data_IF_875485208756
#
_entry.id   IF_875485208756
#
_cell.length_a   1.000
_cell.length_b   1.000
_cell.length_c   1.000
_cell.angle_alpha   90.00
_cell.angle_beta   90.00
_cell.angle_gamma   90.00
#
_symmetry.space_group_name_H-M   'P 1'
#
loop_
_entity.id
_entity.type
_entity.pdbx_description
1 polymer ?
#
# COMPACT_ATOMS: atom_id res chain seq x y z
N UNK A 1 -7.38 11.13 15.94
CA UNK A 1 -7.50 10.82 14.88
C UNK A 1 -6.73 11.59 13.97
N UNK A 2 -5.29 10.65 13.34
CA UNK A 2 -4.23 11.73 12.76
C UNK A 2 -4.48 12.33 11.45
N UNK A 3 -3.24 13.58 12.36
CA UNK A 3 -3.76 14.64 10.69
C UNK A 3 -2.67 14.72 10.00
N UNK A 4 -2.64 14.76 8.78
CA UNK A 4 -1.26 14.50 8.43
C UNK A 4 -1.31 15.67 7.14
N UNK A 5 0.02 16.52 6.60
CA UNK A 5 0.04 17.27 5.65
C UNK A 5 1.16 16.72 4.59
N UNK A 6 1.26 16.75 3.36
CA UNK A 6 1.27 15.83 1.80
C UNK A 6 1.66 17.01 0.93
N UNK A 7 2.41 16.74 0.15
CA UNK A 7 2.87 17.69 -1.06
C UNK A 7 2.22 16.81 -2.23
N UNK A 8 1.76 17.64 -3.15
CA UNK A 8 1.03 17.50 -4.64
C UNK A 8 1.54 18.39 -5.58
N UNK A 9 1.93 17.97 -6.65
CA UNK A 9 2.44 18.45 -8.03
C UNK A 9 3.96 18.49 -8.58
N UNK A 10 4.28 19.25 -8.85
CA UNK A 10 5.32 18.66 -9.79
C UNK A 10 6.48 20.20 -9.42
N UNK A 11 7.08 20.76 -8.83
CA UNK A 11 8.35 21.58 -8.96
C UNK A 11 8.99 21.76 -9.92
N UNK A 12 8.85 21.38 -11.58
CA UNK A 12 9.01 21.19 -12.66
C UNK A 12 8.05 21.76 -13.55
N UNK A 13 8.71 22.96 -13.85
CA UNK A 13 7.62 23.70 -15.23
C UNK A 13 7.32 23.05 -16.59
N UNK A 14 6.63 22.62 -16.79
CA UNK A 14 5.82 21.96 -18.16
C UNK A 14 4.69 22.90 -19.08
N UNK A 15 5.78 23.46 -19.82
CA UNK A 15 4.99 24.08 -20.64
C UNK A 15 4.72 23.83 -22.44
N UNK A 16 3.65 24.24 -23.26
CA UNK A 16 3.04 23.86 -24.68
C UNK A 16 2.57 24.70 -24.72
N UNK A 17 1.86 24.89 -26.14
CA UNK A 17 0.54 25.88 -26.38
C UNK A 17 -0.98 25.72 -25.71
N UNK A 18 -0.14 24.23 -26.02
CA UNK A 18 -2.18 24.28 -25.43
C UNK A 18 -2.02 23.95 -23.32
N UNK A 19 -1.32 24.03 -22.72
CA UNK A 19 -1.08 23.44 -21.48
C UNK A 19 0.20 24.24 -21.16
N UNK A 20 -0.08 25.13 -19.82
CA UNK A 20 1.09 25.79 -19.13
C UNK A 20 0.79 25.16 -18.00
N UNK A 21 2.30 24.31 -17.18
CA UNK A 21 2.13 23.85 -15.66
C UNK A 21 3.66 25.01 -14.90
N UNK A 22 3.19 25.68 -14.05
CA UNK A 22 4.41 26.59 -13.73
C UNK A 22 5.37 25.92 -13.03
N UNK A 23 5.18 24.58 -12.56
CA UNK A 23 5.93 24.33 -11.51
C UNK A 23 5.33 24.31 -10.03
N UNK A 24 4.22 24.74 -9.87
CA UNK A 24 3.40 24.39 -8.40
C UNK A 24 3.32 23.36 -7.52
N UNK A 25 3.51 23.77 -6.13
CA UNK A 25 3.73 22.54 -5.32
C UNK A 25 2.25 23.06 -3.81
N UNK A 26 1.96 22.24 -3.89
CA UNK A 26 0.73 22.52 -2.78
C UNK A 26 0.54 21.60 -1.68
N UNK A 27 -0.03 21.79 -0.62
CA UNK A 27 -0.02 20.72 0.68
C UNK A 27 -1.32 20.90 0.92
N UNK A 28 -1.47 19.46 0.63
CA UNK A 28 -2.70 19.02 1.43
C UNK A 28 -2.91 18.42 2.64
N UNK A 29 -3.99 18.35 3.30
CA UNK A 29 -4.24 18.34 4.59
C UNK A 29 -4.97 17.32 4.64
N UNK A 30 -5.27 15.75 5.20
CA UNK A 30 -5.97 14.38 5.70
C UNK A 30 -6.30 14.61 7.07
N UNK A 31 -7.49 14.41 7.71
CA UNK A 31 -7.75 13.59 8.63
C UNK A 31 -8.64 12.39 8.60
N UNK A 32 -7.74 11.57 9.35
CA UNK A 32 -8.39 10.18 9.06
C UNK A 32 -9.09 9.56 10.15
N UNK A 33 -10.94 9.36 9.83
CA UNK A 33 -11.74 8.94 10.62
C UNK A 33 -11.27 7.62 10.62
N UNK A 34 -11.98 7.16 11.85
CA UNK A 34 -12.52 5.47 12.22
C UNK A 34 -12.74 4.58 11.00
N UNK A 35 -12.60 3.55 10.32
CA UNK A 35 -13.22 2.98 9.62
C UNK A 35 -12.42 2.79 8.45
N UNK A 36 -13.47 2.75 6.65
CA UNK A 36 -13.20 2.71 5.76
C UNK A 36 -13.58 3.77 5.01
N UNK A 37 -12.92 4.94 4.14
CA UNK A 37 -13.29 5.96 4.39
C UNK A 37 -12.78 6.11 2.55
N UNK A 38 -13.07 7.01 1.86
CA UNK A 38 -13.14 7.55 0.73
C UNK A 38 -12.07 9.28 0.92
N UNK A 39 -10.91 9.54 0.83
CA UNK A 39 -10.65 10.76 0.66
C UNK A 39 -10.71 11.45 -0.47
N UNK A 40 -11.27 12.84 -0.63
CA UNK A 40 -11.27 13.76 -1.36
C UNK A 40 -10.44 14.92 -1.27
N UNK A 41 -9.56 15.78 -1.56
CA UNK A 41 -8.88 17.24 -1.90
C UNK A 41 -10.19 17.54 -2.06
N UNK A 42 -9.83 19.21 -1.20
CA UNK A 42 -10.25 20.40 -2.12
C UNK A 42 -9.42 20.33 -3.58
N UNK A 43 -10.49 21.40 -4.50
CA UNK A 43 -9.45 21.73 -5.47
C UNK A 43 -8.11 22.16 -5.11
N UNK A 44 -7.08 22.24 -6.52
CA UNK A 44 -6.47 23.02 -5.89
C UNK A 44 -5.72 23.33 -7.86
N UNK A 45 -5.02 24.49 -7.79
CA UNK A 45 -4.62 25.36 -9.72
C UNK A 45 -3.07 24.74 -9.80
N UNK A 46 -3.48 23.56 -10.66
CA UNK A 46 -1.91 22.94 -11.23
C UNK A 46 -1.84 23.84 -12.40
N UNK A 47 -2.35 24.56 -12.86
CA UNK A 47 -1.70 25.18 -14.17
C UNK A 47 -2.73 26.19 -15.35
N UNK A 48 -2.31 26.11 -16.05
CA UNK A 48 -3.43 26.70 -17.14
C UNK A 48 -3.39 26.27 -18.28
N UNK A 49 -4.88 25.21 -19.02
CA UNK A 49 -5.23 25.10 -20.39
C UNK A 49 -5.56 26.14 -21.28
N UNK A 50 -4.83 25.82 -22.78
CA UNK A 50 -4.95 26.91 -23.47
C UNK A 50 -5.61 25.97 -25.15
N UNK A 51 -7.42 26.92 -24.98
CA UNK A 51 -7.56 26.11 -26.39
C UNK A 51 -7.33 27.17 -27.54
N UNK A 52 -7.06 26.69 -29.14
CA UNK A 52 -6.85 27.69 -29.96
C UNK A 52 -7.07 29.29 -29.94
N UNK A 53 -6.86 30.25 -29.50
CA UNK A 53 -7.16 31.65 -29.48
C UNK A 53 -8.11 31.74 -28.37
N UNK A 54 -8.23 31.07 -27.47
CA UNK A 54 -8.95 31.63 -26.50
C UNK A 54 -7.81 32.37 -25.40
N UNK A 55 -8.83 32.97 -24.34
CA UNK A 55 -7.90 33.17 -23.40
C UNK A 55 -7.43 31.91 -22.22
N UNK A 56 -6.53 31.58 -21.36
CA UNK A 56 -5.95 30.82 -20.70
C UNK A 56 -7.11 30.05 -19.84
N UNK A 57 -7.47 28.79 -19.40
CA UNK A 57 -8.28 28.74 -18.99
C UNK A 57 -7.82 27.69 -17.66
N UNK A 58 -8.05 28.10 -16.45
CA UNK A 58 -7.45 27.36 -14.93
C UNK A 58 -7.69 25.91 -15.30
N UNK A 59 -6.25 24.78 -15.12
CA UNK A 59 -6.31 23.76 -14.88
C UNK A 59 -6.68 23.58 -13.50
N UNK A 60 -7.32 22.52 -12.59
CA UNK A 60 -7.70 22.40 -11.42
C UNK A 60 -7.03 20.70 -11.55
N UNK A 61 -6.73 20.49 -10.20
CA UNK A 61 -6.42 18.71 -9.42
C UNK A 61 -7.14 18.75 -8.40
N UNK A 62 -7.39 17.48 -8.23
CA UNK A 62 -8.34 17.06 -7.05
C UNK A 62 -7.81 15.32 -7.19
N UNK A 63 -7.48 15.56 -5.92
CA UNK A 63 -6.82 13.40 -5.36
C UNK A 63 -7.74 12.79 -4.80
N UNK A 64 -7.82 11.63 -5.14
CA UNK A 64 -9.08 10.69 -4.14
C UNK A 64 -8.26 9.54 -3.70
N UNK A 65 -8.51 9.03 -3.05
CA UNK A 65 -7.83 7.58 -2.38
C UNK A 65 -8.90 7.37 -1.45
N UNK A 66 -8.87 5.79 -1.36
CA UNK A 66 -9.49 5.05 -0.15
C UNK A 66 -8.18 4.63 0.83
N UNK A 67 -9.04 4.87 1.91
CA UNK A 67 -8.26 4.21 3.28
C UNK A 67 -8.90 3.56 3.95
N UNK A 68 -7.98 2.89 5.20
CA UNK A 68 -9.11 2.70 6.60
C UNK A 68 -8.06 2.75 7.63
N UNK A 69 -8.86 3.51 8.78
CA UNK A 69 -8.23 3.66 9.85
C UNK A 69 -8.72 3.05 11.02
N UNK A 70 -8.23 1.95 11.47
CA UNK A 70 -8.04 1.63 12.90
C UNK A 70 -7.70 2.32 14.16
N UNK A 71 -8.47 2.94 14.90
CA UNK A 71 -8.36 3.92 16.18
C UNK A 71 -8.00 3.10 17.39
N UNK A 72 -8.49 2.19 17.56
CA UNK A 72 -7.58 1.04 18.78
C UNK A 72 -6.41 1.13 18.51
N UNK A 73 -5.79 0.48 17.16
CA UNK A 73 -4.56 -0.56 17.06
C UNK A 73 -3.56 1.07 16.50
N UNK A 74 -4.01 2.35 15.97
CA UNK A 74 -3.41 3.40 15.31
C UNK A 74 -2.89 3.37 14.39
N UNK A 75 -3.66 2.15 13.50
CA UNK A 75 -3.55 1.45 12.17
C UNK A 75 -4.15 2.32 10.79
N UNK A 76 -3.12 3.01 9.91
CA UNK A 76 -4.18 3.70 8.88
C UNK A 76 -3.39 2.37 7.21
N UNK A 77 -4.54 2.02 6.94
CA UNK A 77 -4.44 1.13 5.84
C UNK A 77 -4.34 2.07 4.33
N UNK A 78 -3.63 2.09 3.43
CA UNK A 78 -3.43 2.77 1.75
C UNK A 78 -3.02 1.58 0.82
N UNK A 79 -3.29 2.14 -0.22
CA UNK A 79 -2.55 1.30 -1.35
C UNK A 79 -1.03 1.77 -1.53
N UNK A 80 -0.10 1.14 -1.46
CA UNK A 80 1.03 1.88 -2.45
C UNK A 80 1.16 2.56 -3.64
N UNK A 81 2.09 2.99 -3.99
CA UNK A 81 1.92 4.20 -5.10
C UNK A 81 2.10 3.21 -6.50
N UNK A 82 2.70 1.80 -6.30
CA UNK A 82 2.86 1.12 -7.24
C UNK A 82 1.53 -0.25 -7.38
N UNK A 83 1.03 -0.18 -6.39
CA UNK A 83 -0.28 -1.12 -6.70
C UNK A 83 -1.74 -0.87 -7.31
N UNK A 84 -1.70 -1.60 -8.28
CA UNK A 84 -2.82 -0.95 -9.35
C UNK A 84 -4.11 -1.80 -8.45
N UNK A 85 -4.78 -0.72 -7.86
CA UNK A 85 -6.01 -0.87 -7.48
C UNK A 85 -7.25 0.40 -7.74
N UNK A 86 -7.89 0.16 -7.77
CA UNK A 86 -9.14 1.52 -7.84
C UNK A 86 -9.32 2.00 -6.58
N UNK A 87 -8.89 1.67 -5.61
CA UNK A 87 -8.78 2.37 -4.49
C UNK A 87 -7.58 3.00 -4.26
N UNK A 88 -6.62 2.78 -5.43
CA UNK A 88 -4.95 3.91 -5.03
C UNK A 88 -5.22 5.20 -5.54
N UNK A 89 -4.35 5.82 -5.03
CA UNK A 89 -4.10 7.27 -5.22
C UNK A 89 -4.80 7.54 -6.84
N UNK A 90 -5.67 8.54 -7.05
CA UNK A 90 -6.10 9.19 -8.27
C UNK A 90 -5.75 10.62 -8.29
N UNK A 91 -5.37 11.09 -9.21
CA UNK A 91 -5.40 12.86 -9.70
C UNK A 91 -6.44 12.77 -10.92
N UNK A 92 -7.39 13.77 -10.59
CA UNK A 92 -8.59 13.93 -11.54
C UNK A 92 -8.17 15.30 -11.91
N UNK A 93 -8.24 15.30 -13.18
CA UNK A 93 -7.90 17.14 -13.43
C UNK A 93 -8.91 17.26 -14.43
N UNK A 94 -9.37 19.10 -14.63
CA UNK A 94 -10.56 19.11 -14.99
C UNK A 94 -9.97 21.24 -15.23
N UNK A 95 -10.26 21.43 -16.48
CA UNK A 95 -10.52 22.58 -16.96
C UNK A 95 -11.47 23.59 -15.90
N UNK A 96 -11.23 24.81 -15.46
CA UNK A 96 -12.22 25.54 -14.39
C UNK A 96 -13.17 25.51 -15.73
N UNK A 97 -14.45 25.58 -14.53
CA UNK A 97 -15.95 25.65 -15.41
C UNK A 97 -16.40 24.88 -16.75
N UNK A 98 -15.94 23.85 -17.07
CA UNK A 98 -15.93 22.74 -17.73
C UNK A 98 -16.41 21.18 -16.83
N UNK A 99 -17.23 20.35 -17.87
CA UNK A 99 -17.44 18.44 -17.29
C UNK A 99 -16.21 18.13 -17.92
N UNK A 100 -15.14 18.47 -18.24
CA UNK A 100 -14.14 17.75 -19.16
C UNK A 100 -13.23 17.46 -18.08
N UNK A 101 -13.35 15.15 -17.65
CA UNK A 101 -12.46 15.26 -16.69
C UNK A 101 -11.43 14.79 -17.13
N UNK A 102 -10.02 14.36 -16.65
CA UNK A 102 -9.61 13.64 -17.05
C UNK A 102 -8.48 12.70 -15.78
N UNK A 103 -8.37 10.72 -15.64
CA UNK A 103 -8.52 10.40 -14.44
C UNK A 103 -6.97 9.88 -14.38
N UNK A 104 -5.53 10.31 -13.67
CA UNK A 104 -4.59 9.21 -13.37
C UNK A 104 -4.39 8.87 -12.74
N UNK A 105 -3.76 7.64 -12.84
CA UNK A 105 -3.73 6.74 -11.24
C UNK A 105 -2.37 6.93 -10.63
N UNK A 106 -2.04 6.86 -9.56
CA UNK A 106 -0.64 6.21 -9.04
C UNK A 106 0.11 5.30 -10.03
N UNK A 107 -0.41 4.47 -9.85
CA UNK A 107 0.55 2.99 -10.63
C UNK A 107 0.72 2.66 -12.16
N UNK A 108 1.71 2.60 -12.00
CA UNK A 108 1.88 2.35 -13.49
C UNK A 108 1.76 1.26 -14.64
N UNK A 109 0.90 0.73 -13.50
CA UNK A 109 -0.04 -0.47 -14.59
C UNK A 109 -0.94 -0.93 -13.87
N UNK A 110 -1.90 -1.09 -15.18
CA UNK A 110 -3.21 -1.63 -14.57
C UNK A 110 -4.19 -0.60 -14.99
N UNK A 111 -4.09 0.73 -15.24
CA UNK A 111 -4.99 1.83 -15.67
C UNK A 111 -4.45 2.10 -16.96
N UNK A 112 -5.07 2.82 -17.83
CA UNK A 112 -4.96 3.52 -18.98
C UNK A 112 -5.03 5.17 -18.38
N UNK A 113 -4.08 5.89 -18.94
CA UNK A 113 -4.52 7.65 -19.11
C UNK A 113 -5.75 7.76 -19.42
N UNK A 114 -6.27 8.52 -18.86
CA UNK A 114 -7.95 8.72 -19.07
C UNK A 114 -8.59 8.34 -18.86
N UNK A 115 -8.49 7.06 -17.87
CA UNK A 115 -9.87 6.49 -18.16
C UNK A 115 -11.35 7.14 -17.45
N UNK A 116 -11.91 6.67 -17.68
CA UNK A 116 -13.58 7.14 -17.35
C UNK A 116 -13.73 9.06 -18.37
N UNK A 117 -13.19 9.22 -19.06
CA UNK A 117 -13.31 10.15 -20.17
C UNK A 117 -14.89 10.17 -20.62
N UNK A 118 -15.14 11.49 -20.53
CA UNK A 118 -16.50 12.03 -21.02
C UNK A 118 -15.97 12.96 -21.84
N UNK A 119 -16.00 12.84 -23.27
CA UNK A 119 -16.59 13.27 -24.44
C UNK A 119 -15.67 15.05 -24.43
N UNK A 120 -14.92 15.17 -23.90
CA UNK A 120 -13.99 16.48 -23.83
C UNK A 120 -12.99 17.06 -24.70
N UNK A 121 -12.58 18.69 -24.70
CA UNK A 121 -11.18 18.38 -25.51
C UNK A 121 -10.50 18.33 -24.40
N UNK A 122 -10.30 17.87 -23.10
CA UNK A 122 -9.55 17.64 -22.45
C UNK A 122 -8.85 16.37 -22.32
N UNK A 123 -8.03 16.24 -22.71
CA UNK A 123 -7.37 14.45 -22.75
C UNK A 123 -5.74 14.71 -22.66
N UNK A 124 -5.18 13.54 -21.80
CA UNK A 124 -3.75 13.46 -21.91
C UNK A 124 -3.15 12.72 -22.74
N UNK A 125 -3.54 12.52 -23.77
CA UNK A 125 -3.42 11.24 -24.76
C UNK A 125 -3.33 12.39 -26.24
N UNK A 126 -3.54 13.27 -25.98
CA UNK A 126 -3.78 14.00 -27.40
C UNK A 126 -2.40 14.76 -28.08
N UNK A 127 -2.28 14.86 -29.07
CA UNK A 127 -1.19 14.79 -30.18
C UNK A 127 -0.92 16.53 -29.52
N UNK A 128 -1.57 17.26 -29.04
CA UNK A 128 -1.88 18.54 -28.35
C UNK A 128 -1.12 18.72 -27.16
N UNK A 129 -1.14 17.64 -26.77
CA UNK A 129 -0.46 17.42 -25.13
C UNK A 129 0.70 16.35 -25.17
N UNK A 130 1.78 16.32 -25.84
CA UNK A 130 2.90 15.57 -25.69
C UNK A 130 3.58 15.23 -24.48
N UNK A 131 3.66 14.44 -23.80
CA UNK A 131 3.74 13.89 -22.32
C UNK A 131 3.06 14.55 -21.15
N UNK A 132 1.67 14.94 -21.10
CA UNK A 132 1.04 15.62 -20.53
C UNK A 132 0.79 14.27 -19.48
N UNK A 133 0.05 12.91 -20.11
CA UNK A 133 0.42 11.52 -19.15
C UNK A 133 1.10 11.76 -18.26
N UNK A 134 2.20 11.47 -18.80
CA UNK A 134 3.55 11.12 -17.77
C UNK A 134 3.91 12.06 -16.84
N UNK A 135 3.42 13.33 -17.25
CA UNK A 135 3.83 14.80 -16.27
C UNK A 135 2.87 14.41 -14.97
N UNK A 136 1.35 14.11 -15.55
CA UNK A 136 0.19 13.72 -14.41
C UNK A 136 0.90 12.10 -13.88
N UNK A 137 0.95 11.66 -14.03
CA UNK A 137 1.68 10.19 -13.96
C UNK A 137 2.31 10.43 -12.42
N UNK A 138 3.29 11.02 -12.60
CA UNK A 138 4.55 11.99 -11.79
C UNK A 138 4.51 12.52 -10.65
N UNK A 139 2.92 13.70 -11.34
CA UNK A 139 1.96 14.27 -10.05
C UNK A 139 1.61 13.29 -9.23
N UNK A 140 0.56 11.91 -9.64
CA UNK A 140 -0.12 11.52 -8.93
C UNK A 140 0.85 10.65 -8.15
N UNK A 141 1.79 10.16 -8.63
CA UNK A 141 3.15 9.29 -7.91
C UNK A 141 3.44 10.01 -6.62
N UNK A 142 4.33 11.46 -7.07
CA UNK A 142 5.36 11.77 -6.11
C UNK A 142 3.92 12.44 -4.24
N UNK A 143 2.34 12.34 -4.86
CA UNK A 143 1.90 12.67 -3.99
C UNK A 143 1.32 11.68 -3.32
N UNK A 144 1.13 10.27 -4.00
CA UNK A 144 1.09 9.08 -2.88
C UNK A 144 2.57 8.71 -2.02
N UNK A 145 3.67 8.77 -2.74
CA UNK A 145 4.70 8.98 -2.07
C UNK A 145 4.91 9.89 -0.81
N UNK A 146 4.49 11.35 -0.83
CA UNK A 146 4.55 11.78 -0.11
C UNK A 146 3.79 11.78 0.87
N UNK A 147 2.31 11.16 0.75
CA UNK A 147 1.30 10.82 1.80
C UNK A 147 1.71 9.47 2.76
N UNK A 148 2.34 9.15 2.17
CA UNK A 148 3.18 7.79 2.12
C UNK A 148 4.18 8.08 3.20
N UNK A 149 5.07 9.24 2.99
CA UNK A 149 6.41 9.45 3.92
C UNK A 149 5.43 10.21 5.39
N UNK A 150 4.94 11.09 4.62
CA UNK A 150 4.35 12.26 6.04
C UNK A 150 3.58 10.77 6.59
N UNK A 151 2.79 10.13 6.74
CA UNK A 151 2.73 9.31 7.70
C UNK A 151 3.61 8.35 8.25
N UNK A 152 4.76 7.82 7.85
CA UNK A 152 5.15 7.20 8.36
C UNK A 152 6.42 7.92 9.29
N UNK A 153 6.32 9.49 9.23
CA UNK A 153 6.90 10.30 9.91
C UNK A 153 6.29 10.67 11.30
N UNK A 154 5.29 10.06 11.89
CA UNK A 154 4.35 9.24 12.62
C UNK A 154 4.69 8.26 13.50
N UNK A 155 5.20 8.73 14.69
CA UNK A 155 6.16 7.34 15.20
C UNK A 155 5.01 6.40 16.26
N UNK A 156 3.78 6.68 15.98
CA UNK A 156 2.93 6.28 16.73
C UNK A 156 1.68 5.50 15.91
N UNK A 157 1.80 5.51 14.29
CA UNK A 157 0.88 5.12 13.92
C UNK A 157 1.49 3.77 12.98
N UNK A 158 0.97 3.24 12.80
CA UNK A 158 0.83 1.70 11.81
C UNK A 158 0.94 1.95 10.41
N UNK A 159 1.65 1.92 10.20
CA UNK A 159 1.30 2.39 8.29
C UNK A 159 1.62 0.82 7.36
N UNK A 160 0.06 0.46 6.94
CA UNK A 160 0.11 -0.53 6.95
C UNK A 160 -0.37 -0.29 5.02
N UNK A 161 0.49 -1.06 4.13
CA UNK A 161 0.28 -1.02 2.67
C UNK A 161 -0.12 -1.72 1.62
N UNK A 162 -1.32 -2.25 1.19
CA UNK A 162 -1.10 -3.15 0.30
C UNK A 162 -0.08 -2.83 -1.39
N UNK A 163 0.45 -3.63 -1.57
CA UNK A 163 1.35 -3.39 -2.86
C UNK A 163 1.59 -5.39 -3.19
N UNK A 164 1.68 -4.82 -4.43
CA UNK A 164 1.81 -6.46 -5.03
C UNK A 164 3.58 -6.68 -5.01
N UNK A 165 4.21 -7.93 -4.54
CA UNK A 165 5.41 -8.27 -4.22
C UNK A 165 6.15 -8.36 -5.46
N UNK A 166 7.47 -7.78 -5.04
CA UNK A 166 7.96 -7.25 -6.54
C UNK A 166 8.44 -8.31 -7.26
N UNK A 167 8.74 -9.66 -7.13
CA UNK A 167 8.94 -10.66 -8.35
C UNK A 167 7.28 -11.37 -8.72
N UNK A 168 6.60 -10.89 -8.06
CA UNK A 168 5.04 -11.45 -9.27
C UNK A 168 4.61 -10.54 -9.30
N UNK A 169 4.67 -11.63 -10.91
CA UNK A 169 3.79 -10.91 -12.37
C UNK A 169 2.24 -10.57 -11.84
N UNK A 170 1.63 -9.68 -12.64
CA UNK A 170 0.26 -9.18 -12.45
C UNK A 170 -0.49 -10.76 -12.62
N UNK A 171 -0.25 -11.43 -13.89
CA UNK A 171 -0.65 -12.88 -13.87
C UNK A 171 -0.24 -13.64 -12.66
N UNK A 172 0.72 -13.69 -12.02
CA UNK A 172 0.96 -14.46 -10.91
C UNK A 172 0.07 -14.15 -9.62
N UNK A 173 -0.26 -12.81 -10.00
CA UNK A 173 -0.72 -12.33 -8.34
C UNK A 173 -2.53 -12.79 -8.56
N UNK A 174 -2.75 -12.20 -10.03
CA UNK A 174 -4.05 -12.76 -10.53
C UNK A 174 -4.49 -14.20 -10.17
N UNK A 175 -3.87 -15.12 -10.54
CA UNK A 175 -3.63 -16.57 -10.46
C UNK A 175 -3.52 -16.84 -8.80
N UNK A 176 -3.58 -15.95 -8.03
CA UNK A 176 -3.93 -16.40 -6.52
C UNK A 176 -5.17 -15.80 -5.65
N UNK A 177 -5.49 -14.86 -6.84
CA UNK A 177 -6.68 -14.43 -6.47
C UNK A 177 -7.98 -15.28 -6.02
N UNK A 178 -8.87 -15.26 -5.48
CA UNK A 178 -9.88 -16.39 -4.65
C UNK A 178 -11.41 -15.26 -5.52
N UNK A 179 -11.99 -16.26 -6.21
CA UNK A 179 -13.73 -15.86 -6.39
C UNK A 179 -14.90 -16.33 -5.33
N UNK A 180 -15.03 -15.50 -4.83
CA UNK A 180 -16.42 -15.55 -3.94
C UNK A 180 -17.72 -14.98 -4.63
N UNK A 181 -19.09 -16.04 -4.22
CA UNK A 181 -20.12 -15.66 -4.46
C UNK A 181 -20.89 -15.51 -3.63
N UNK A 182 -21.77 -14.29 -3.06
CA UNK A 182 -22.26 -14.36 -2.20
C UNK A 182 -21.88 -14.55 -0.43
N UNK A 183 -20.61 -14.30 -0.78
CA UNK A 183 -19.76 -14.34 0.77
C UNK A 183 -19.11 -15.88 0.80
N UNK A 184 -19.39 -17.02 -0.28
CA UNK A 184 -18.77 -18.38 -0.14
C UNK A 184 -17.62 -18.37 -1.17
N UNK A 185 -16.61 -19.08 -1.04
CA UNK A 185 -15.26 -19.59 -1.85
C UNK A 185 -15.95 -20.12 -3.15
N UNK A 186 -15.74 -20.01 -4.14
CA UNK A 186 -16.06 -20.81 -5.56
C UNK A 186 -14.92 -21.49 -5.92
N UNK A 187 -14.01 -20.89 -6.37
CA UNK A 187 -12.35 -21.23 -7.31
C UNK A 187 -11.41 -19.94 -7.26
N UNK A 188 -10.43 -20.55 -7.51
CA UNK A 188 -9.45 -19.04 -7.63
C UNK A 188 -9.53 -18.50 -9.12
N UNK A 189 -9.19 -17.24 -9.19
CA UNK A 189 -9.38 -16.78 -10.10
C UNK A 189 -8.93 -17.15 -11.58
N UNK A 190 -9.54 -17.13 -12.68
CA UNK A 190 -9.58 -17.67 -13.89
C UNK A 190 -9.60 -16.15 -14.34
N UNK A 191 -8.29 -15.79 -15.40
CA UNK A 191 -8.34 -14.42 -16.09
C UNK A 191 -9.58 -14.88 -17.22
N UNK A 192 -9.45 -16.32 -18.16
CA UNK A 192 -10.31 -16.60 -18.68
C UNK A 192 -11.61 -16.51 -18.94
N UNK A 193 -12.34 -16.41 -17.78
CA UNK A 193 -14.02 -17.13 -17.90
C UNK A 193 -14.13 -15.38 -17.31
N UNK A 194 -15.27 -15.25 -17.48
CA UNK A 194 -16.59 -13.95 -17.29
C UNK A 194 -17.19 -13.81 -15.95
N UNK A 195 -16.88 -13.48 -15.07
CA UNK A 195 -17.71 -13.32 -13.88
C UNK A 195 -18.30 -12.09 -13.62
N UNK A 196 -19.88 -12.54 -13.34
CA UNK A 196 -20.78 -11.92 -13.22
C UNK A 196 -21.18 -10.80 -12.42
N UNK A 197 -21.95 -9.77 -12.02
CA UNK A 197 -21.63 -9.14 -10.38
C UNK A 197 -22.23 -9.82 -9.10
N UNK A 198 -22.31 -10.84 -8.97
CA UNK A 198 -22.90 -11.07 -8.20
C UNK A 198 -21.34 -12.13 -7.23
N UNK A 199 -20.19 -12.03 -7.91
CA UNK A 199 -19.15 -12.96 -8.00
C UNK A 199 -18.11 -11.72 -7.20
N UNK A 200 -17.38 -11.63 -6.24
CA UNK A 200 -16.65 -10.94 -5.85
C UNK A 200 -15.05 -11.22 -5.82
N UNK A 201 -14.30 -10.88 -6.75
CA UNK A 201 -12.75 -11.57 -6.91
C UNK A 201 -12.13 -10.84 -5.90
N UNK A 202 -12.00 -11.41 -4.61
CA UNK A 202 -10.47 -11.26 -3.66
C UNK A 202 -9.06 -11.79 -4.23
N UNK A 203 -8.52 -10.27 -4.63
CA UNK A 203 -7.07 -9.65 -4.88
C UNK A 203 -5.79 -10.64 -3.95
N UNK A 204 -5.35 -11.34 -4.05
CA UNK A 204 -4.06 -11.68 -3.40
C UNK A 204 -4.37 -11.10 -2.13
N UNK A 205 -4.41 -9.86 -1.78
CA UNK A 205 -4.41 -9.45 -0.27
C UNK A 205 -5.07 -10.00 0.61
N UNK A 206 -5.21 -11.50 0.56
CA UNK A 206 -5.73 -12.00 1.95
C UNK A 206 -4.02 -12.78 2.24
N UNK A 207 -3.09 -13.14 1.86
CA UNK A 207 -1.65 -13.61 1.98
C UNK A 207 -0.87 -12.32 2.03
N UNK A 208 -0.73 -11.21 1.33
CA UNK A 208 0.79 -10.80 1.39
C UNK A 208 0.58 -9.21 1.05
N UNK A 209 1.00 -8.03 1.75
CA UNK A 209 0.87 -6.68 1.40
C UNK A 209 2.67 -6.10 1.70
N UNK A 210 3.08 -6.10 0.66
CA UNK A 210 4.98 -5.74 0.78
C UNK A 210 4.80 -4.33 1.64
N UNK A 211 6.23 -4.08 2.43
CA UNK A 211 6.36 -3.70 3.39
C UNK A 211 5.20 -2.63 4.25
N UNK A 212 4.52 -2.57 5.29
CA UNK A 212 4.58 -1.44 6.23
C UNK A 212 5.62 -1.64 6.59
N UNK A 213 5.85 0.38 6.81
CA UNK A 213 7.28 0.67 7.12
C UNK A 213 6.71 0.78 8.97
N UNK A 214 7.07 -0.11 9.87
CA UNK A 214 7.81 0.23 10.99
C UNK A 214 6.97 1.19 11.82
N UNK A 215 5.66 0.49 12.45
CA UNK A 215 6.25 0.78 14.26
C UNK A 215 6.21 -0.67 14.96
N UNK A 216 6.89 -1.40 15.07
CA UNK A 216 6.73 -2.67 16.15
C UNK A 216 7.18 -1.39 17.09
N UNK A 217 6.48 -0.88 17.98
CA UNK A 217 6.02 -0.25 19.19
C UNK A 217 5.04 -0.82 20.19
N UNK A 218 5.32 -1.89 20.08
CA UNK A 218 4.01 -2.90 21.33
C UNK A 218 4.71 -4.01 21.32
N UNK A 219 4.40 -4.87 22.38
CA UNK A 219 4.14 -6.02 22.10
C UNK A 219 4.18 -6.98 21.48
N UNK A 220 4.40 -8.15 20.87
CA UNK A 220 4.41 -9.18 20.06
C UNK A 220 3.96 -10.56 20.35
N UNK A 221 3.14 -11.06 19.64
CA UNK A 221 2.80 -12.86 20.04
C UNK A 221 3.63 -13.40 18.76
N UNK A 222 3.86 -14.57 18.85
CA UNK A 222 4.26 -15.77 17.87
C UNK A 222 3.18 -16.72 17.44
N UNK A 223 2.45 -16.42 16.27
CA UNK A 223 1.48 -17.44 16.09
C UNK A 223 2.04 -19.21 16.17
N UNK A 224 1.19 -19.48 17.09
CA UNK A 224 1.30 -21.14 17.12
C UNK A 224 1.20 -21.93 15.52
N UNK A 225 1.82 -22.60 15.30
CA UNK A 225 1.61 -23.65 14.62
C UNK A 225 1.78 -22.91 12.41
N UNK A 226 2.28 -22.13 12.85
CA UNK A 226 2.76 -21.28 11.57
C UNK A 226 3.72 -21.54 10.68
N UNK A 227 4.26 -22.57 11.06
CA UNK A 227 5.42 -23.55 10.68
C UNK A 227 4.73 -24.53 8.75
N UNK A 228 3.78 -25.08 9.13
CA UNK A 228 3.07 -25.77 7.70
C UNK A 228 2.43 -24.36 7.17
N UNK A 229 2.24 -23.79 6.89
CA UNK A 229 1.70 -22.04 6.09
C UNK A 229 2.41 -22.40 4.59
N UNK A 230 1.45 -21.97 3.56
CA UNK A 230 1.54 -22.02 2.50
C UNK A 230 2.81 -21.20 2.23
N UNK A 231 3.90 -21.24 1.24
CA UNK A 231 5.03 -20.76 1.13
C UNK A 231 4.64 -19.54 -0.39
N UNK A 232 5.23 -18.57 -0.13
CA UNK A 232 4.74 -17.85 -1.49
C UNK A 232 5.55 -17.83 -2.06
N UNK A 233 5.44 -18.08 -3.68
CA UNK A 233 6.49 -18.37 -4.59
C UNK A 233 7.74 -19.58 -4.05
N UNK A 234 7.12 -20.57 -2.84
CA UNK A 234 8.30 -21.62 -2.52
C UNK A 234 9.07 -20.76 -1.28
N UNK A 235 9.25 -19.72 -1.03
CA UNK A 235 10.12 -18.83 -0.77
C UNK A 235 9.98 -19.51 1.09
N UNK A 236 10.97 -19.53 1.74
CA UNK A 236 10.91 -19.16 3.02
C UNK A 236 10.20 -17.97 3.31
N UNK A 237 9.51 -17.91 4.61
CA UNK A 237 9.45 -16.72 5.56
C UNK A 237 10.22 -15.59 5.10
N UNK A 238 11.63 -15.66 6.45
CA UNK A 238 12.64 -15.16 6.37
C UNK A 238 13.37 -14.46 4.33
N UNK A 239 13.03 -15.29 3.70
CA UNK A 239 13.62 -15.15 2.24
C UNK A 239 12.60 -13.80 1.84
N UNK A 240 11.46 -14.38 1.95
CA UNK A 240 10.11 -13.31 1.59
C UNK A 240 10.66 -12.08 2.42
N UNK A 241 10.53 -11.97 3.81
CA UNK A 241 11.02 -10.31 4.01
C UNK A 241 11.99 -9.78 3.42
N UNK A 242 13.17 -10.86 3.59
CA UNK A 242 15.07 -10.07 2.74
C UNK A 242 14.50 -9.76 1.59
N UNK A 243 13.51 -10.25 0.38
CA UNK A 243 13.64 -9.95 -0.80
C UNK A 243 12.43 -8.54 -0.51
N UNK A 244 11.34 -8.78 0.21
CA UNK A 244 10.29 -7.67 0.16
C UNK A 244 10.64 -6.31 1.14
N UNK A 245 11.48 -6.52 2.07
CA UNK A 245 11.91 -5.97 3.45
C UNK A 245 12.97 -5.23 3.10
N UNK A 246 13.76 -5.99 3.03
CA UNK A 246 15.52 -5.92 2.73
C UNK A 246 16.19 -5.41 1.67
N UNK A 247 15.26 -5.31 0.91
CA UNK A 247 16.26 -5.45 -0.48
C UNK A 247 16.77 -6.37 -1.06
N UNK A 248 16.52 -7.67 -0.75
CA UNK A 248 17.32 -8.55 -0.72
C UNK A 248 18.28 -9.15 -0.01
N UNK A 249 18.85 -8.02 0.58
CA UNK A 249 19.96 -8.34 1.77
C UNK A 249 19.22 -9.82 2.79
N UNK A 250 20.42 -10.39 3.30
CA UNK A 250 20.22 -11.20 4.55
C UNK A 250 19.91 -10.50 5.92
N UNK A 251 18.85 -11.01 6.71
CA UNK A 251 18.63 -10.20 7.99
C UNK A 251 19.98 -10.97 8.98
N UNK A 252 20.16 -9.88 9.66
CA UNK A 252 21.88 -10.06 10.47
C UNK A 252 21.49 -10.04 11.79
N UNK A 253 20.14 -9.64 11.80
CA UNK A 253 19.81 -9.64 13.68
C UNK A 253 18.38 -10.17 13.96
N UNK A 254 17.71 -10.66 15.11
CA UNK A 254 16.56 -10.97 15.09
C UNK A 254 15.88 -9.73 15.98
N UNK A 255 14.64 -9.34 15.71
CA UNK A 255 13.77 -8.09 15.76
C UNK A 255 12.83 -7.98 16.84
N UNK A 256 13.16 -9.64 17.70
CA UNK A 256 13.01 -9.50 19.33
C UNK A 256 13.92 -9.77 20.05
N UNK A 257 14.13 -8.99 21.40
CA UNK A 257 14.75 -8.98 22.42
C UNK A 257 14.92 -10.22 23.62
N UNK A 258 16.26 -10.76 23.82
CA UNK A 258 15.99 -11.16 25.10
C UNK A 258 14.86 -10.57 26.57
N UNK A 259 13.64 -11.07 26.40
CA UNK A 259 13.10 -11.40 27.39
C UNK A 259 13.29 -12.63 28.37
N UNK A 260 13.60 -11.47 29.55
CA UNK A 260 13.74 -12.82 30.88
C UNK A 260 14.78 -13.86 30.70
N UNK A 261 15.80 -13.14 30.17
CA UNK A 261 17.47 -13.77 30.23
C UNK A 261 17.27 -15.08 29.28
N UNK A 262 16.42 -15.08 28.14
CA UNK A 262 16.53 -15.76 26.95
C UNK A 262 17.57 -15.49 26.01
N UNK A 263 18.54 -15.77 25.77
CA UNK A 263 19.47 -15.85 24.76
C UNK A 263 19.46 -15.63 23.55
N UNK A 264 19.11 -15.24 22.52
CA UNK A 264 19.49 -15.39 21.17
C UNK A 264 20.95 -15.26 20.91
N UNK A 265 21.33 -16.96 21.23
CA UNK A 265 22.46 -17.17 21.17
C UNK A 265 23.55 -16.92 20.39
N UNK A 266 24.23 -16.06 19.56
CA UNK A 266 24.56 -15.90 18.89
C UNK A 266 24.19 -15.86 17.32
N UNK A 267 22.84 -14.94 17.24
CA UNK A 267 21.96 -14.93 15.81
C UNK A 267 23.19 -14.45 14.97
N UNK A 268 24.26 -15.28 14.15
CA UNK A 268 24.31 -15.30 13.02
C UNK A 268 23.00 -15.34 11.57
N UNK A 269 23.39 -15.18 10.45
CA UNK A 269 21.79 -15.36 9.73
C UNK A 269 21.21 -16.29 9.54
N UNK A 270 22.23 -17.71 10.02
CA UNK A 270 21.69 -19.50 9.86
C UNK A 270 20.39 -19.72 11.08
N UNK A 271 20.66 -18.83 12.26
CA UNK A 271 19.54 -18.98 13.13
C UNK A 271 18.39 -18.45 13.41
N UNK A 272 18.18 -17.94 11.99
CA UNK A 272 17.38 -16.70 12.02
C UNK A 272 16.14 -17.35 10.73
N UNK A 273 14.64 -17.45 10.46
CA UNK A 273 13.92 -18.11 10.32
C UNK A 273 12.72 -17.18 9.60
N UNK A 274 12.28 -16.14 10.18
CA UNK A 274 10.90 -15.55 10.07
C UNK A 274 10.43 -15.99 10.57
N UNK A 275 9.38 -14.83 11.26
CA UNK A 275 8.45 -15.90 12.51
C UNK A 275 6.82 -14.63 12.41
N UNK A 276 5.67 -15.47 11.67
CA UNK A 276 4.48 -14.91 12.20
C UNK A 276 4.24 -14.52 13.42
N UNK A 277 4.17 -12.89 13.33
CA UNK A 277 3.66 -12.56 14.72
C UNK A 277 2.02 -11.42 14.66
N UNK A 278 1.60 -11.18 15.65
CA UNK A 278 0.36 -10.53 15.63
C UNK A 278 0.86 -9.07 16.66
N UNK A 279 0.88 -8.10 16.32
CA UNK A 279 1.20 -7.16 16.95
C UNK A 279 -0.09 -6.26 18.15
N UNK A 280 0.34 -6.15 19.17
CA UNK A 280 -0.75 -5.49 20.46
C UNK A 280 -0.93 -6.80 21.47
N UNK A 281 -0.48 -7.72 21.23
CA UNK A 281 -0.79 -8.81 21.58
C UNK A 281 0.14 -9.28 22.63
N UNK A 282 -0.26 -9.88 23.85
CA UNK A 282 1.08 -10.72 24.42
C UNK A 282 0.99 -12.30 23.82
N UNK A 283 1.91 -12.69 24.11
CA UNK A 283 2.16 -14.47 23.73
C UNK A 283 1.41 -14.84 24.73
N UNK A 284 0.34 -15.83 24.03
CA UNK A 284 -0.55 -16.90 24.99
C UNK A 284 -0.78 -18.19 24.46
N UNK A 285 -1.07 -19.30 24.95
CA UNK A 285 -1.05 -20.40 24.34
C UNK A 285 -2.34 -20.71 23.39
N UNK A 286 -2.67 -20.63 22.78
CA UNK A 286 -3.46 -21.09 21.76
C UNK A 286 -4.03 -19.26 21.51
N UNK A 287 -2.95 -18.61 21.07
CA UNK A 287 -3.36 -17.02 20.21
C UNK A 287 -2.94 -17.87 18.81
N UNK A 288 -4.69 -18.22 18.82
CA UNK A 288 -5.28 -18.77 16.92
C UNK A 288 -4.72 -16.64 16.62
N UNK A 289 -3.98 -16.90 15.63
CA UNK A 289 -3.71 -15.65 14.97
C UNK A 289 -4.72 -14.57 14.42
N UNK A 290 -4.73 -13.30 14.70
CA UNK A 290 -5.93 -12.39 14.05
C UNK A 290 -6.21 -12.62 12.60
N UNK A 291 -6.37 -11.78 11.69
CA UNK A 291 -6.63 -11.96 10.38
C UNK A 291 -5.42 -10.59 9.73
N UNK A 292 -4.89 -10.23 10.71
CA UNK A 292 -3.43 -9.38 10.56
C UNK A 292 -2.66 -10.14 11.25
N UNK A 293 -1.37 -10.73 10.42
CA UNK A 293 -0.38 -11.22 11.10
C UNK A 293 0.95 -10.95 10.06
N UNK A 294 1.98 -10.80 10.42
CA UNK A 294 3.24 -10.04 9.89
C UNK A 294 4.40 -10.73 10.15
N UNK A 295 5.40 -10.86 9.42
CA UNK A 295 6.34 -11.60 8.86
C UNK A 295 7.67 -10.88 9.49
N UNK A 296 8.34 -11.02 10.55
CA UNK A 296 9.26 -10.20 11.00
C UNK A 296 10.69 -11.55 11.27
N UNK A 297 12.03 -10.82 10.99
CA UNK A 297 12.89 -11.93 11.13
C UNK A 297 12.82 -12.35 12.48
N UNK A 298 13.02 -13.27 12.92
CA UNK A 298 13.00 -14.09 14.44
C UNK A 298 14.29 -14.97 14.24
N UNK A 299 14.66 -15.50 15.44
CA UNK A 299 15.32 -16.57 15.53
C UNK A 299 14.94 -17.79 16.07
N UNK A 300 15.46 -19.04 15.16
CA UNK A 300 14.51 -20.22 15.33
C UNK A 300 14.26 -20.85 16.86
N UNK A 301 15.19 -20.23 17.85
CA UNK A 301 14.75 -20.44 19.60
C UNK A 301 13.41 -19.21 19.59
N UNK A 302 13.06 -17.73 19.00
CA UNK A 302 12.17 -17.34 19.51
C UNK A 302 10.85 -18.00 18.69
N UNK A 303 11.01 -18.11 17.34
CA UNK A 303 9.67 -18.86 16.43
C UNK A 303 9.01 -19.87 17.30
N UNK A 304 10.33 -20.76 18.08
CA UNK A 304 9.90 -22.29 19.21
C UNK A 304 9.58 -22.46 20.55
N UNK A 305 9.29 -20.48 20.75
CA UNK A 305 9.26 -20.01 22.38
C UNK A 305 7.59 -20.10 22.87
N UNK A 306 7.10 -20.99 22.98
CA UNK A 306 5.91 -21.01 23.98
C UNK A 306 5.52 -20.25 24.82
N UNK A 307 6.04 -19.68 25.12
CA UNK A 307 5.82 -18.59 26.99
C UNK A 307 4.83 -18.06 26.89
N UNK A 308 4.01 -17.61 27.45
CA UNK A 308 3.48 -16.67 28.37
C UNK A 308 3.62 -15.56 28.15
N UNK A 309 3.68 -14.61 27.49
CA UNK A 309 4.30 -13.52 27.93
C UNK A 309 4.46 -12.68 26.73
N UNK A 310 4.77 -11.22 26.87
CA UNK A 310 4.99 -10.05 25.83
C UNK A 310 6.49 -10.41 25.01
N UNK A 311 6.43 -10.42 23.99
CA UNK A 311 7.57 -10.24 23.05
C UNK A 311 7.64 -8.96 22.84
N UNK A 312 9.41 -8.26 22.81
CA UNK A 312 9.44 -6.66 22.72
C UNK A 312 9.96 -6.62 21.30
N UNK A 313 9.58 -5.98 20.67
CA UNK A 313 10.77 -5.49 19.30
C UNK A 313 11.67 -4.77 20.10
N UNK A 314 13.31 -4.83 19.39
CA UNK A 314 14.26 -4.01 19.89
C UNK A 314 15.09 -2.98 18.58
N UNK A 315 14.49 -3.42 17.89
CA UNK A 315 14.39 -2.58 16.56
C UNK A 315 13.31 -2.53 15.71
N UNK A 316 13.42 -1.04 15.82
CA UNK A 316 12.19 -0.32 14.59
C UNK A 316 12.01 -1.43 13.59
N UNK A 317 11.79 -2.46 13.02
CA UNK A 317 11.62 -3.52 11.67
C UNK A 317 10.60 -3.41 11.24
N UNK A 318 11.17 -2.64 9.82
CA UNK A 318 9.72 -2.84 8.80
C UNK A 318 9.44 -4.68 8.80
N UNK A 319 8.30 -5.01 8.32
CA UNK A 319 7.81 -6.57 8.19
C UNK A 319 6.88 -6.05 6.90
N UNK A 320 6.79 -8.10 6.82
CA UNK A 320 5.51 -8.14 5.40
C UNK A 320 4.04 -8.26 6.19
N UNK A 321 3.04 -7.69 6.03
CA UNK A 321 2.09 -8.03 6.76
C UNK A 321 0.64 -9.20 5.91
N UNK A 322 0.67 -9.72 6.71
CA UNK A 322 -0.42 -10.79 5.99
C UNK A 322 -1.66 -10.35 6.53
N UNK A 323 -2.48 -9.77 5.72
CA UNK A 323 -3.93 -9.59 6.20
C UNK A 323 -5.21 -10.68 5.90
N UNK A 324 -6.56 -11.07 6.46
CA UNK A 324 -6.91 -12.40 6.58
C UNK A 324 -6.13 -13.26 6.27
N UNK A 325 -5.81 -13.92 7.05
CA UNK A 325 -4.49 -14.54 7.36
C UNK A 325 -5.36 -16.23 7.76
N UNK A 326 -6.25 -15.61 8.98
CA UNK A 326 -7.39 -17.08 8.96
C UNK A 326 -8.76 -17.19 8.23
N UNK A 327 -8.73 -16.05 7.59
CA UNK A 327 -10.26 -16.79 6.28
C UNK A 327 -9.43 -16.50 4.58
N UNK A 328 -8.19 -16.90 4.26
CA UNK A 328 -7.86 -16.42 3.30
C UNK A 328 -8.31 -16.06 1.93
#
# INVERSE_FOLDING_TARGET
>A
MPNVTFSVGSPLAYNIRSLELPGKVHKIKVTFEHGENVFTSPDFELGTTHSTGSAGVPLLGRLVFSYTYNCENKSVTLCSTDYPSGDGMKLLTFPKDTTDICVEHSADVGFPADEGFSGGLWNYQSNLMPGAAQIFKGITRNASDSLITALRSDPKLIVQLRALPAELSIESALALSQVYRDGEYVEMYDHTKVYGPEFSILGYGSVLNNPPTAVLAGNFANVLGSTGDRKINGWAWLELWERQVNGGNPATDCASKHYNGFQCNNVGRYNLVGGHVVIGNAARPGTIGGNDVYIIPICDAHNKYTFIGPMAPVIYSQAVWLNNYHNP
#
